data_IF_884746262103
#
_entry.id   IF_884746262103
#
_cell.length_a   1.000
_cell.length_b   1.000
_cell.length_c   1.000
_cell.angle_alpha   90.00
_cell.angle_beta   90.00
_cell.angle_gamma   90.00
#
_symmetry.space_group_name_H-M   'P 1'
#
loop_
_entity.id
_entity.type
_entity.pdbx_description
1 polymer ?
#
# COMPACT_ATOMS: atom_id res chain seq x y z
N UNK A 1 -4.72 29.75 31.79
CA UNK A 1 -4.12 28.47 31.36
C UNK A 1 -4.85 28.09 30.43
N UNK A 2 -5.26 28.78 29.13
CA UNK A 2 -6.18 28.14 28.32
C UNK A 2 -5.61 26.14 28.50
N UNK A 3 -6.29 25.58 28.01
CA UNK A 3 -6.53 24.21 28.03
C UNK A 3 -6.41 23.94 25.83
N UNK A 4 -5.25 22.91 25.62
CA UNK A 4 -4.99 22.72 24.36
C UNK A 4 -6.24 22.84 23.79
N UNK A 5 -6.90 23.25 23.01
CA UNK A 5 -8.33 23.04 22.56
C UNK A 5 -7.66 21.33 21.62
N UNK A 6 -8.97 20.82 21.48
CA UNK A 6 -8.80 19.06 20.77
C UNK A 6 -8.66 19.16 19.76
N UNK A 7 -7.78 18.92 18.91
CA UNK A 7 -7.67 18.77 17.42
C UNK A 7 -8.53 17.56 17.57
N UNK A 8 -9.28 17.57 15.94
CA UNK A 8 -10.82 17.24 15.28
C UNK A 8 -9.76 15.88 14.68
N UNK A 9 -10.81 15.27 15.19
CA UNK A 9 -10.60 13.53 14.09
C UNK A 9 -10.37 13.69 12.56
N UNK A 10 -9.52 13.17 11.66
CA UNK A 10 -9.20 13.69 10.17
C UNK A 10 -8.91 14.86 10.41
N UNK A 11 -8.70 16.13 11.17
CA UNK A 11 -8.18 16.97 10.29
C UNK A 11 -6.97 17.11 9.50
N UNK A 12 -6.15 16.16 9.53
CA UNK A 12 -4.81 16.22 9.38
C UNK A 12 -4.91 15.07 8.17
N UNK A 13 -4.64 15.02 7.04
CA UNK A 13 -4.34 13.90 5.69
C UNK A 13 -3.21 13.84 5.65
N UNK A 14 -2.64 12.75 5.55
CA UNK A 14 -1.50 12.19 5.28
C UNK A 14 -1.68 10.90 3.60
N UNK A 15 -0.94 11.36 3.31
CA UNK A 15 -0.75 10.74 1.83
C UNK A 15 0.08 9.87 1.61
N UNK A 16 -0.20 8.24 1.50
CA UNK A 16 0.59 7.52 1.15
C UNK A 16 0.22 6.48 -0.32
N UNK A 17 1.62 5.98 -1.26
CA UNK A 17 1.77 5.96 -2.13
C UNK A 17 1.73 4.39 -2.17
N UNK A 18 1.12 3.35 -3.22
CA UNK A 18 1.72 2.08 -3.06
C UNK A 18 1.48 1.55 -4.78
N UNK A 19 2.01 0.67 -5.03
CA UNK A 19 2.18 0.02 -6.46
C UNK A 19 1.56 -1.51 -6.37
N UNK A 20 1.22 -1.91 -7.27
CA UNK A 20 0.67 -2.99 -7.96
C UNK A 20 1.29 -3.80 -8.98
N UNK A 21 2.70 -4.01 -8.71
CA UNK A 21 3.77 -4.41 -9.74
C UNK A 21 3.20 -5.70 -10.25
N UNK A 22 2.96 -6.03 -11.56
CA UNK A 22 2.54 -6.55 -12.40
C UNK A 22 4.09 -7.08 -13.20
N UNK A 23 4.03 -8.77 -12.98
CA UNK A 23 4.52 -9.60 -14.10
C UNK A 23 3.87 -10.65 -14.85
N UNK A 24 3.37 -10.02 -16.06
CA UNK A 24 2.43 -10.97 -16.84
C UNK A 24 0.82 -10.77 -15.50
N UNK A 25 0.11 -11.75 -15.19
CA UNK A 25 -1.17 -11.98 -14.37
C UNK A 25 -0.61 -12.18 -13.06
N UNK A 26 0.89 -11.73 -12.69
CA UNK A 26 1.30 -12.29 -11.23
C UNK A 26 2.00 -10.75 -10.58
N UNK A 27 1.34 -9.99 -9.54
CA UNK A 27 1.55 -9.12 -8.79
C UNK A 27 1.72 -9.40 -7.81
N UNK A 28 3.30 -8.43 -7.01
CA UNK A 28 3.64 -8.84 -5.56
C UNK A 28 3.64 -8.07 -5.07
N UNK A 29 3.06 -8.56 -3.82
CA UNK A 29 2.81 -8.06 -2.12
C UNK A 29 3.37 -8.47 -1.65
N UNK A 30 3.17 -7.71 -0.50
CA UNK A 30 3.91 -7.94 0.69
C UNK A 30 3.58 -8.53 1.91
N UNK A 31 3.38 -9.37 2.09
CA UNK A 31 3.03 -10.32 3.40
C UNK A 31 3.54 -10.28 4.29
N UNK A 32 2.51 -9.78 5.39
CA UNK A 32 3.50 -9.78 6.79
C UNK A 32 2.70 -10.96 7.68
N UNK A 33 3.12 -11.47 8.73
CA UNK A 33 2.49 -11.99 10.10
C UNK A 33 1.94 -11.16 11.72
N UNK A 34 1.04 -11.10 11.58
CA UNK A 34 0.82 -10.21 13.18
C UNK A 34 0.21 -11.29 13.76
N UNK A 35 0.89 -11.57 15.20
CA UNK A 35 0.37 -12.08 16.64
C UNK A 35 -0.94 -12.34 16.49
N UNK A 36 -1.02 -13.60 16.78
CA UNK A 36 -1.97 -14.95 16.40
C UNK A 36 -1.89 -15.47 15.19
N UNK A 37 -1.02 -15.50 14.35
CA UNK A 37 -0.68 -16.38 13.17
C UNK A 37 -1.30 -15.36 11.80
N UNK A 38 -2.45 -14.27 11.74
CA UNK A 38 -3.11 -13.91 10.61
C UNK A 38 -2.22 -12.84 9.83
N UNK A 39 -2.36 -13.66 8.61
CA UNK A 39 -1.69 -13.31 7.54
C UNK A 39 -2.16 -11.43 7.15
N UNK A 40 -1.55 -10.44 6.58
CA UNK A 40 -2.29 -10.04 5.87
C UNK A 40 -1.16 -9.62 4.27
N UNK A 41 -1.73 -8.23 3.29
CA UNK A 41 -0.72 -8.15 2.45
C UNK A 41 -1.41 -6.71 2.07
N UNK A 42 -0.02 -5.98 1.70
CA UNK A 42 0.06 -4.60 1.06
C UNK A 42 1.00 -4.48 -0.19
N UNK A 43 0.35 -3.96 -0.67
CA UNK A 43 1.16 -3.40 -2.08
C UNK A 43 2.13 -2.60 -1.70
N UNK A 44 3.80 -2.88 -1.87
CA UNK A 44 5.15 -1.92 -1.65
C UNK A 44 4.38 -0.21 -1.83
N UNK A 45 5.09 0.25 -0.80
CA UNK A 45 4.85 1.45 -0.87
C UNK A 45 4.49 2.08 0.44
N UNK A 46 5.24 3.44 0.89
CA UNK A 46 4.71 4.20 2.12
C UNK A 46 4.34 5.46 1.93
N UNK A 47 4.81 6.08 3.21
CA UNK A 47 3.76 7.55 3.26
C UNK A 47 4.56 8.65 2.24
N UNK A 48 4.25 9.63 1.61
CA UNK A 48 4.78 10.85 1.14
C UNK A 48 5.42 12.00 1.92
N UNK A 49 6.34 12.07 2.08
CA UNK A 49 7.19 13.34 3.10
C UNK A 49 7.16 14.48 2.35
N UNK A 50 6.78 15.32 3.83
CA UNK A 50 6.51 16.74 3.53
C UNK A 50 7.43 17.15 2.27
N UNK A 51 6.92 17.53 1.06
CA UNK A 51 7.09 18.58 0.64
C UNK A 51 7.64 17.34 -1.00
N UNK A 52 7.25 16.22 -0.57
CA UNK A 52 8.01 14.86 -1.89
C UNK A 52 7.15 14.93 -3.01
N UNK A 53 7.38 14.72 -3.99
CA UNK A 53 6.46 14.57 -5.14
C UNK A 53 5.91 13.48 -5.22
N UNK A 54 4.93 12.79 -5.25
CA UNK A 54 3.98 11.74 -4.71
C UNK A 54 5.17 10.57 -5.98
N UNK A 55 5.26 10.78 -7.08
CA UNK A 55 6.65 10.12 -8.10
C UNK A 55 7.72 9.60 -7.49
N UNK A 56 8.10 10.49 -7.12
CA UNK A 56 9.95 10.82 -6.08
C UNK A 56 9.24 9.76 -4.77
N UNK A 57 8.15 9.64 -4.32
CA UNK A 57 8.00 8.93 -3.01
C UNK A 57 7.39 7.39 -3.51
N UNK A 58 6.91 7.04 -4.21
CA UNK A 58 6.72 5.72 -4.79
C UNK A 58 8.01 5.05 -5.42
N UNK A 59 8.77 5.57 -5.83
CA UNK A 59 9.86 5.20 -6.72
C UNK A 59 11.50 5.00 -5.25
N UNK A 60 10.90 5.70 -4.13
CA UNK A 60 11.92 5.95 -3.16
C UNK A 60 11.80 4.38 -2.51
N UNK A 61 10.24 4.29 -2.31
CA UNK A 61 9.35 3.22 -1.36
C UNK A 61 10.00 1.71 -2.36
N UNK A 62 9.73 2.16 -3.60
CA UNK A 62 9.80 1.11 -4.45
C UNK A 62 11.69 0.60 -4.52
N UNK A 63 12.19 1.48 -4.50
CA UNK A 63 13.45 1.15 -4.48
C UNK A 63 13.75 0.42 -3.00
N UNK A 64 13.62 1.29 -2.02
CA UNK A 64 13.96 0.82 -0.24
C UNK A 64 13.10 -1.16 0.21
N UNK A 65 12.06 -1.13 -0.82
CA UNK A 65 11.51 -1.87 -0.51
C UNK A 65 11.31 -3.76 -1.22
N UNK A 66 11.62 -3.56 -2.91
CA UNK A 66 11.88 -4.35 -3.62
C UNK A 66 13.30 -4.40 -4.48
N UNK A 67 14.25 -3.21 -4.43
CA UNK A 67 15.26 -3.07 -4.90
C UNK A 67 14.74 -2.43 -6.43
N UNK A 68 13.43 -2.29 -6.96
CA UNK A 68 13.05 -1.96 -8.00
C UNK A 68 13.47 -0.14 -8.47
N UNK A 69 14.14 0.37 -9.08
CA UNK A 69 14.75 1.27 -10.01
C UNK A 69 13.91 2.05 -11.04
N UNK A 70 13.09 2.95 -11.13
CA UNK A 70 12.90 3.73 -12.62
C UNK A 70 13.12 3.30 -13.72
N UNK A 71 14.55 3.27 -13.70
CA UNK A 71 15.51 3.25 -15.22
C UNK A 71 14.93 1.28 -15.69
N UNK A 72 14.61 0.82 -14.48
CA UNK A 72 14.36 -0.83 -14.81
C UNK A 72 12.82 -0.77 -15.69
N UNK A 73 12.08 -0.07 -15.69
CA UNK A 73 10.59 -0.08 -16.06
C UNK A 73 10.71 1.04 -16.96
N UNK A 74 9.81 0.35 -18.34
CA UNK A 74 9.64 0.64 -19.34
C UNK A 74 8.80 1.96 -19.78
N UNK A 75 7.70 2.01 -18.40
CA UNK A 75 6.64 2.89 -18.68
C UNK A 75 6.88 3.57 -17.27
N UNK A 76 5.98 5.00 -17.06
CA UNK A 76 5.70 5.84 -16.43
C UNK A 76 4.76 4.83 -15.40
N UNK A 77 4.31 5.04 -13.66
CA UNK A 77 3.35 4.42 -12.82
C UNK A 77 2.11 5.47 -13.16
N UNK A 78 1.25 4.48 -13.62
CA UNK A 78 0.07 4.85 -13.91
C UNK A 78 -0.95 5.24 -12.33
N UNK A 79 -1.82 5.98 -12.20
CA UNK A 79 -2.36 6.10 -10.99
C UNK A 79 -3.75 5.00 -11.05
N UNK A 80 -4.14 3.90 -10.49
CA UNK A 80 -5.42 2.96 -10.64
C UNK A 80 -6.03 3.57 -9.80
N UNK A 81 -6.04 3.70 -8.31
CA UNK A 81 -6.80 4.03 -7.33
C UNK A 81 -6.87 4.75 -6.31
N UNK A 82 -7.34 5.46 -5.96
CA UNK A 82 -7.57 6.42 -4.99
C UNK A 82 -8.56 5.77 -3.63
N UNK A 83 -8.23 5.49 -2.35
CA UNK A 83 -8.75 4.82 -0.94
C UNK A 83 -8.30 5.96 0.22
N UNK A 84 -9.89 6.39 0.45
CA UNK A 84 -9.88 7.35 1.57
C UNK A 84 -9.94 6.66 2.82
N UNK A 85 -9.44 6.94 3.69
CA UNK A 85 -9.19 6.27 4.92
C UNK A 85 -9.55 7.33 6.04
N UNK A 86 -10.42 7.06 6.69
CA UNK A 86 -11.09 7.56 7.92
C UNK A 86 -11.45 6.59 8.79
N UNK A 87 -10.41 6.16 9.83
CA UNK A 87 -10.74 4.40 10.58
C UNK A 87 -10.32 5.33 11.72
N UNK A 88 -11.31 5.20 13.28
CA UNK A 88 -10.99 5.77 14.34
C UNK A 88 -9.79 4.83 15.08
N UNK A 89 -8.91 6.10 15.70
CA UNK A 89 -8.05 5.21 16.14
C UNK A 89 -7.99 5.19 18.14
N UNK A 90 -8.20 4.04 18.45
CA UNK A 90 -8.00 4.46 20.25
C UNK A 90 -7.07 4.77 20.43
N UNK A 91 -7.08 5.64 21.52
CA UNK A 91 -6.08 6.43 22.45
C UNK A 91 -6.20 8.05 21.91
N UNK A 92 -4.96 8.75 22.87
CA UNK A 92 -4.85 10.22 22.83
C UNK A 92 -4.63 10.69 21.24
N UNK A 93 -4.35 10.50 20.78
CA UNK A 93 -4.09 10.58 19.07
C UNK A 93 -5.10 10.96 18.61
N UNK A 94 -5.33 11.80 17.67
CA UNK A 94 -6.67 11.96 16.66
C UNK A 94 -6.46 11.38 15.39
N UNK A 95 -7.66 10.97 14.91
CA UNK A 95 -7.46 10.06 14.20
C UNK A 95 -7.22 10.41 12.96
N UNK A 96 -5.84 9.60 12.19
CA UNK A 96 -5.49 10.19 10.86
C UNK A 96 -6.40 9.89 10.17
N UNK A 97 -6.48 11.12 8.52
CA UNK A 97 -7.31 10.44 7.53
C UNK A 97 -6.35 10.10 6.46
N UNK A 98 -6.32 9.24 5.66
CA UNK A 98 -5.30 8.88 4.83
C UNK A 98 -5.90 8.63 3.71
N UNK A 99 -5.35 8.98 2.54
CA UNK A 99 -5.26 8.86 1.04
C UNK A 99 -4.38 8.08 0.75
N UNK A 100 -4.37 7.05 0.00
CA UNK A 100 -3.84 5.80 -0.48
C UNK A 100 -4.33 6.17 -2.11
N UNK A 101 -2.78 6.09 -2.97
CA UNK A 101 -2.59 6.65 -3.92
C UNK A 101 -2.03 5.12 -4.69
N UNK A 102 -2.72 4.24 -5.09
CA UNK A 102 -2.43 3.03 -5.68
C UNK A 102 -1.80 3.39 -7.47
N UNK A 103 -0.83 2.99 -7.72
CA UNK A 103 -0.37 3.07 -8.91
C UNK A 103 0.11 1.74 -9.50
N UNK A 104 -0.17 0.96 -10.60
CA UNK A 104 0.05 0.05 -11.41
C UNK A 104 1.15 1.02 -12.25
N UNK A 105 2.27 -0.72 -11.81
CA UNK A 105 3.34 -0.82 -12.69
C UNK A 105 3.96 -2.19 -13.50
N UNK A 106 4.80 -2.17 -14.56
CA UNK A 106 4.58 -3.68 -15.74
C UNK A 106 5.70 -3.50 -15.98
N UNK A 107 6.44 -4.86 -15.31
CA UNK A 107 8.17 -5.21 -15.34
C UNK A 107 8.24 -6.69 -16.36
N UNK A 108 9.26 -7.05 -16.85
CA UNK A 108 9.53 -8.19 -17.67
C UNK A 108 9.85 -9.18 -16.22
N UNK A 109 9.95 -10.41 -16.71
CA UNK A 109 10.80 -11.51 -15.92
C UNK A 109 11.95 -11.64 -15.22
N UNK A 110 12.95 -10.90 -16.46
CA UNK A 110 14.61 -10.35 -16.23
C UNK A 110 14.47 -9.51 -15.06
N UNK A 111 13.63 -8.36 -15.22
CA UNK A 111 13.52 -7.60 -14.14
C UNK A 111 13.19 -8.32 -12.73
N UNK A 112 12.35 -9.03 -12.57
CA UNK A 112 11.42 -9.54 -11.52
C UNK A 112 12.24 -10.25 -11.05
N UNK A 113 13.07 -11.41 -11.32
CA UNK A 113 14.30 -12.23 -10.99
C UNK A 113 15.29 -11.29 -10.11
N UNK A 114 15.60 -9.77 -10.31
CA UNK A 114 16.14 -9.16 -9.70
C UNK A 114 15.76 -8.45 -8.65
N UNK A 115 14.25 -8.85 -7.71
CA UNK A 115 14.18 -8.04 -7.18
C UNK A 115 14.43 -8.65 -5.52
N UNK A 116 13.99 -7.57 -4.48
CA UNK A 116 13.78 -8.44 -3.46
C UNK A 116 12.89 -9.44 -3.09
N UNK A 117 13.34 -10.26 -2.55
CA UNK A 117 12.54 -11.28 -2.27
C UNK A 117 11.94 -11.12 -0.60
N UNK A 118 12.26 -10.36 0.19
CA UNK A 118 12.16 -9.64 1.78
C UNK A 118 12.41 -8.10 1.83
N UNK A 119 11.50 -7.72 2.69
CA UNK A 119 11.71 -6.46 3.01
C UNK A 119 11.92 -6.30 4.49
N UNK A 120 12.56 -4.99 5.06
CA UNK A 120 12.95 -4.85 6.37
C UNK A 120 12.80 -3.70 7.19
N UNK A 121 11.62 -3.83 7.70
CA UNK A 121 11.07 -2.55 8.64
C UNK A 121 11.87 -2.17 9.17
N UNK A 122 12.73 -1.32 9.79
CA UNK A 122 13.30 -1.14 11.05
C UNK A 122 12.71 -0.65 12.56
N UNK A 123 12.76 -1.41 13.31
CA UNK A 123 11.86 -1.10 14.76
C UNK A 123 12.24 0.08 15.19
N UNK A 124 11.74 0.74 16.56
CA UNK A 124 12.43 1.38 17.41
C UNK A 124 13.40 0.77 18.40
N UNK A 125 13.42 -0.39 18.22
CA UNK A 125 14.41 -0.67 19.23
C UNK A 125 15.85 -1.82 18.25
N UNK A 126 15.78 -0.90 17.34
CA UNK A 126 16.60 -2.03 16.63
C UNK A 126 16.91 -3.18 15.55
N UNK A 127 15.31 -3.61 15.89
CA UNK A 127 15.69 -5.04 14.95
C UNK A 127 14.57 -4.56 14.31
N UNK A 128 14.26 -5.76 13.54
CA UNK A 128 13.50 -5.74 11.77
C UNK A 128 12.33 -6.67 12.05
N UNK A 129 11.17 -6.05 11.45
CA UNK A 129 9.73 -6.70 10.88
C UNK A 129 10.34 -7.03 9.37
N UNK A 130 10.31 -8.40 9.26
CA UNK A 130 10.65 -8.98 8.02
C UNK A 130 9.19 -9.07 7.20
N UNK A 131 9.05 -8.52 6.51
CA UNK A 131 7.96 -8.47 5.27
C UNK A 131 8.57 -9.51 4.38
N UNK A 132 7.34 -10.76 2.98
CA UNK A 132 7.96 -11.78 2.22
C UNK A 132 7.27 -10.78 0.94
N UNK A 133 8.14 -10.83 -0.19
CA UNK A 133 7.17 -10.54 -1.05
C UNK A 133 6.94 -11.55 -2.21
N UNK A 134 5.18 -11.89 -1.74
CA UNK A 134 4.63 -13.12 -2.54
C UNK A 134 4.12 -12.33 -4.59
N UNK A 135 4.61 -12.94 -4.86
CA UNK A 135 3.82 -12.86 -6.44
C UNK A 135 2.84 -14.10 -6.33
N UNK A 136 1.89 -13.30 -6.56
CA UNK A 136 0.26 -14.20 -6.52
C UNK A 136 -0.75 -13.56 -7.86
N UNK A 137 -1.21 -14.29 -8.58
CA UNK A 137 -2.02 -14.05 -9.56
C UNK A 137 -3.05 -13.55 -9.01
N UNK A 138 -3.24 -12.27 -9.72
CA UNK A 138 -3.91 -10.65 -8.78
C UNK A 138 -5.10 -11.53 -8.99
N UNK A 139 -6.00 -11.97 -9.62
CA UNK A 139 -7.14 -12.43 -9.78
C UNK A 139 -7.58 -13.40 -8.53
N UNK A 140 -6.40 -14.29 -7.76
CA UNK A 140 -6.15 -14.95 -6.45
C UNK A 140 -6.52 -13.99 -5.51
N UNK A 141 -6.75 -12.34 -5.31
CA UNK A 141 -6.67 -11.39 -4.36
C UNK A 141 -7.90 -11.07 -3.53
N UNK A 142 -9.01 -11.99 -4.57
CA UNK A 142 -10.75 -11.41 -4.31
C UNK A 142 -10.84 -11.32 -2.31
N UNK A 143 -10.11 -12.45 -2.00
CA UNK A 143 -10.48 -12.82 -0.67
C UNK A 143 -9.09 -12.83 0.48
N UNK A 144 -8.22 -12.22 -0.62
CA UNK A 144 -7.14 -12.09 0.60
C UNK A 144 -7.09 -10.38 0.97
N UNK A 145 -6.55 -10.57 2.73
CA UNK A 145 -6.74 -9.44 3.65
C UNK A 145 -5.36 -8.52 3.09
N UNK A 146 -5.69 -7.65 1.94
CA UNK A 146 -4.82 -6.92 1.32
C UNK A 146 -5.19 -5.59 2.18
N UNK A 147 -4.49 -4.67 2.12
CA UNK A 147 -4.39 -3.25 2.97
C UNK A 147 -4.06 -2.07 1.98
N UNK A 148 -4.88 -1.27 1.53
CA UNK A 148 -6.01 -1.24 1.35
C UNK A 148 -6.77 -2.21 0.74
N UNK A 149 -8.29 -2.02 1.23
CA UNK A 149 -8.62 -3.25 0.63
C UNK A 149 -9.31 -3.04 -0.72
N UNK A 150 -8.46 -3.59 -1.66
CA UNK A 150 -8.40 -3.26 -2.86
C UNK A 150 -8.42 -4.45 -3.78
N UNK A 151 -8.05 -5.81 -2.94
CA UNK A 151 -8.22 -6.85 -3.40
C UNK A 151 -9.36 -7.33 -4.49
N UNK A 152 -10.97 -6.84 -4.05
CA UNK A 152 -11.87 -7.45 -4.40
C UNK A 152 -11.54 -6.83 -5.71
N UNK A 153 -11.17 -5.31 -6.14
CA UNK A 153 -11.12 -4.36 -7.17
C UNK A 153 -10.39 -5.36 -8.46
N UNK A 154 -8.90 -5.30 -7.56
CA UNK A 154 -8.29 -5.86 -8.48
C UNK A 154 -7.96 -7.44 -9.15
N UNK A 155 -8.93 -8.65 -7.96
CA UNK A 155 -9.04 -9.41 -8.53
C UNK A 155 -10.11 -9.84 -10.06
N UNK A 156 -10.93 -8.28 -10.13
CA UNK A 156 -11.83 -8.43 -11.26
C UNK A 156 -11.33 -7.34 -12.68
N UNK A 157 -10.21 -6.98 -12.33
CA UNK A 157 -9.73 -6.04 -13.42
C UNK A 157 -9.53 -7.43 -14.91
N UNK A 158 -10.25 -6.72 -15.89
CA UNK A 158 -10.13 -7.56 -17.31
C UNK A 158 -8.48 -8.76 -17.58
N UNK A 159 -7.78 -7.54 -17.71
CA UNK A 159 -6.64 -7.49 -17.47
C UNK A 159 -5.85 -7.04 -16.31
N UNK A 160 -4.43 -7.07 -16.53
CA UNK A 160 -3.79 -6.59 -16.07
C UNK A 160 -3.21 -4.95 -16.22
N UNK A 161 -3.52 -4.87 -17.48
CA UNK A 161 -3.67 -3.55 -18.04
C UNK A 161 -4.56 -2.83 -18.64
N UNK A 162 -5.99 -3.11 -18.34
CA UNK A 162 -7.40 -3.08 -18.53
C UNK A 162 -7.46 -1.57 -17.86
N UNK A 163 -7.97 -0.35 -18.43
CA UNK A 163 -8.32 0.61 -18.26
C UNK A 163 -9.13 0.70 -17.24
N UNK A 164 -9.40 1.48 -16.26
CA UNK A 164 -10.62 1.82 -14.99
C UNK A 164 -11.57 2.89 -15.63
N UNK A 165 -13.04 2.68 -15.17
CA UNK A 165 -13.58 3.88 -15.78
C UNK A 165 -13.96 4.72 -14.42
N UNK A 166 -12.99 4.24 -12.90
CA UNK A 166 -13.27 5.50 -12.06
C UNK A 166 -12.15 4.95 -11.05
N UNK A 167 -11.43 5.90 -10.53
CA UNK A 167 -10.15 5.54 -10.23
C UNK A 167 -10.23 5.95 -8.32
N UNK A 168 -11.67 6.40 -7.98
CA UNK A 168 -12.27 6.36 -6.74
C UNK A 168 -12.66 5.03 -6.10
N UNK A 169 -12.38 4.02 -5.07
CA UNK A 169 -12.61 2.81 -4.55
C UNK A 169 -13.59 3.32 -3.34
N UNK A 170 -14.48 2.90 -3.01
CA UNK A 170 -15.00 2.71 -1.63
C UNK A 170 -14.33 3.02 -0.17
N UNK A 171 -14.50 4.08 0.54
CA UNK A 171 -14.11 4.42 1.51
C UNK A 171 -13.86 3.24 2.70
N UNK A 172 -12.56 3.63 3.25
CA UNK A 172 -12.33 2.61 4.60
C UNK A 172 -12.74 3.35 5.76
N UNK A 173 -13.39 3.11 6.64
CA UNK A 173 -14.09 3.91 7.68
C UNK A 173 -14.43 2.46 8.81
N UNK A 174 -14.64 3.34 9.91
CA UNK A 174 -15.16 1.95 11.24
C UNK A 174 -16.37 1.13 10.93
N UNK A 175 -17.44 1.26 9.78
CA UNK A 175 -18.67 0.85 9.13
C UNK A 175 -17.82 -0.67 8.53
N UNK A 176 -16.51 -0.49 7.56
CA UNK A 176 -15.99 -1.60 7.18
C UNK A 176 -14.56 -2.27 7.23
N UNK A 177 -13.83 -1.35 8.16
CA UNK A 177 -12.94 -1.48 8.64
C UNK A 177 -12.46 -1.28 10.52
N UNK A 178 -12.35 -2.29 11.00
CA UNK A 178 -11.82 -2.27 12.70
C UNK A 178 -10.19 -2.23 12.22
N UNK A 179 -9.70 -1.43 12.96
CA UNK A 179 -8.01 -1.41 13.79
C UNK A 179 -7.88 -2.54 14.68
N UNK A 180 -6.81 -3.59 14.29
CA UNK A 180 -6.47 -4.55 14.42
C UNK A 180 -5.18 -3.73 15.00
N UNK A 181 -4.74 -3.86 16.79
CA UNK A 181 -3.76 -3.38 17.43
C UNK A 181 -2.60 -4.25 16.78
N UNK A 182 -1.55 -3.45 16.55
CA UNK A 182 -0.01 -4.59 16.08
C UNK A 182 0.26 -5.00 17.53
#
# INVERSE_FOLDING_TARGET
MTEPEAVPAFSRIGIRVGALVFCGDEVALIRRERPGGVRFFTPPGGNVEPGEDLEAALWRELDEELGLARGQVAAAPELLWVVDQRVSRPGPTAAPRKLHLVYRLHISEAVRDGLAAEEYDELPDGTHEVGHIDWLDYRGTADLPVFPPIGPALATLPTPDAPISSAALPAVTDANYTWVER
#
